data_IF_846411312705
#
_entry.id   IF_846411312705
#
_cell.length_a   1.000
_cell.length_b   1.000
_cell.length_c   1.000
_cell.angle_alpha   90.00
_cell.angle_beta   90.00
_cell.angle_gamma   90.00
#
_symmetry.space_group_name_H-M   'P 1'
#
loop_
_entity.id
_entity.type
_entity.pdbx_description
1 polymer ?
#
# COMPACT_ATOMS: atom_id res chain seq x y z
N UNK A 1 1.62 13.22 -16.74
CA UNK A 1 1.85 12.58 -15.71
C UNK A 1 0.92 13.15 -14.67
N UNK A 2 0.38 12.47 -13.51
CA UNK A 2 -0.57 12.80 -12.63
C UNK A 2 0.35 12.95 -11.68
N UNK A 3 -0.14 14.54 -10.72
CA UNK A 3 0.53 14.80 -10.02
C UNK A 3 0.20 14.16 -8.45
N UNK A 4 0.86 13.40 -7.87
CA UNK A 4 0.53 12.71 -6.73
C UNK A 4 0.99 13.13 -5.52
N UNK A 5 0.92 12.97 -4.00
CA UNK A 5 1.24 13.13 -3.19
C UNK A 5 2.20 11.74 -2.22
N UNK A 6 3.13 11.80 -1.86
CA UNK A 6 3.84 10.54 -1.40
C UNK A 6 3.62 10.64 0.16
N UNK A 7 3.16 9.00 0.21
CA UNK A 7 3.40 8.63 2.01
C UNK A 7 4.91 8.55 2.27
N UNK A 8 5.13 9.01 3.13
CA UNK A 8 6.45 9.04 4.15
C UNK A 8 6.65 7.96 5.35
N UNK A 9 7.81 7.26 5.40
CA UNK A 9 7.97 6.68 6.72
C UNK A 9 9.23 5.89 6.37
N UNK A 10 9.81 5.64 7.88
CA UNK A 10 11.17 4.81 7.96
C UNK A 10 11.01 3.29 7.60
N UNK A 11 10.76 2.70 6.43
CA UNK A 11 10.51 1.64 6.11
C UNK A 11 12.19 0.79 6.03
N UNK A 12 12.14 -0.14 6.77
CA UNK A 12 13.22 -0.94 6.42
C UNK A 12 12.90 -2.14 5.77
N UNK A 13 14.03 -2.04 4.46
CA UNK A 13 14.45 -2.94 3.42
C UNK A 13 14.71 -4.26 4.25
N UNK A 14 13.78 -5.57 3.32
CA UNK A 14 13.94 -6.90 3.61
C UNK A 14 15.27 -7.62 2.86
N UNK A 15 15.56 -6.33 2.49
CA UNK A 15 16.81 -7.07 1.25
C UNK A 15 17.76 -6.52 1.70
N UNK A 16 17.89 -5.46 1.85
CA UNK A 16 19.42 -4.57 2.16
C UNK A 16 19.41 -4.26 3.67
N UNK A 17 18.42 -4.38 4.19
CA UNK A 17 18.31 -3.71 5.89
C UNK A 17 18.52 -2.62 6.18
N UNK A 18 18.61 -1.88 5.08
CA UNK A 18 18.94 -0.40 4.99
C UNK A 18 17.52 0.25 5.24
N UNK A 19 17.53 1.52 6.59
CA UNK A 19 15.98 1.86 6.73
C UNK A 19 15.98 3.46 5.44
N UNK A 20 14.97 3.31 4.99
CA UNK A 20 14.53 4.37 4.17
C UNK A 20 14.19 5.68 4.97
N UNK A 21 14.78 7.09 4.51
CA UNK A 21 14.16 8.23 4.80
C UNK A 21 12.77 8.20 5.05
N UNK A 22 12.18 9.02 5.90
CA UNK A 22 10.74 9.44 6.23
C UNK A 22 10.78 10.93 5.08
N UNK A 23 10.71 10.61 3.78
CA UNK A 23 11.08 11.07 2.59
C UNK A 23 10.35 10.51 1.18
N UNK A 24 9.77 11.54 0.36
CA UNK A 24 9.43 11.04 -0.71
C UNK A 24 10.48 9.69 -1.48
N UNK A 25 11.76 9.19 -1.18
CA UNK A 25 12.89 8.73 -1.90
C UNK A 25 12.03 7.21 -2.21
N UNK A 26 11.14 6.49 -0.97
CA UNK A 26 10.61 5.20 -1.42
C UNK A 26 9.87 5.61 -2.40
N UNK A 27 9.42 6.53 -3.40
CA UNK A 27 8.52 6.49 -4.38
C UNK A 27 6.60 6.14 -4.40
N UNK A 28 6.68 5.68 -2.77
CA UNK A 28 5.39 5.49 -2.55
C UNK A 28 4.29 6.08 -2.50
N UNK A 29 3.96 6.42 -3.83
CA UNK A 29 2.67 7.78 -4.25
C UNK A 29 1.27 6.90 -3.82
N UNK A 30 0.08 8.00 -3.16
CA UNK A 30 -0.78 7.93 -2.95
C UNK A 30 -1.52 8.55 -3.74
N UNK A 31 -2.98 7.71 -4.10
CA UNK A 31 -3.70 8.93 -5.62
C UNK A 31 -5.22 8.69 -4.61
N UNK A 32 -5.11 8.85 -3.19
CA UNK A 32 -6.30 9.03 -2.34
C UNK A 32 -6.98 10.38 -2.64
N UNK A 33 -5.92 11.42 -2.49
CA UNK A 33 -6.49 12.88 -1.95
C UNK A 33 -7.32 13.37 -3.45
N UNK A 34 -8.49 13.38 -3.55
CA UNK A 34 -9.19 14.46 -4.87
C UNK A 34 -8.00 15.89 -5.45
N UNK A 35 -7.19 16.33 -5.03
CA UNK A 35 -6.63 17.63 -5.31
C UNK A 35 -5.00 17.22 -4.62
N UNK A 36 -4.29 16.74 -4.96
CA UNK A 36 -3.18 15.99 -4.58
C UNK A 36 -2.37 17.52 -4.82
N UNK A 37 -0.88 17.91 -4.17
CA UNK A 37 -0.39 19.05 -3.19
C UNK A 37 0.94 18.48 -3.90
N UNK A 38 1.62 17.18 -4.66
CA UNK A 38 3.14 17.04 -4.13
C UNK A 38 3.51 16.71 -2.48
N UNK A 39 2.34 16.52 -1.52
CA UNK A 39 2.96 16.65 0.20
C UNK A 39 3.58 15.13 0.12
N UNK A 40 4.54 15.42 0.86
CA UNK A 40 4.44 14.28 1.50
C UNK A 40 4.27 13.77 3.07
N UNK A 41 3.12 13.07 3.03
CA UNK A 41 2.41 12.61 4.07
C UNK A 41 2.56 11.61 4.93
N UNK A 42 2.94 11.36 6.17
CA UNK A 42 3.08 10.66 7.20
C UNK A 42 2.79 10.77 8.61
N UNK A 43 3.04 10.17 9.37
CA UNK A 43 2.57 9.76 10.65
C UNK A 43 1.86 10.84 11.35
N UNK A 44 0.65 11.53 11.57
CA UNK A 44 0.09 12.45 12.41
C UNK A 44 -0.65 13.47 11.12
N UNK A 45 -0.06 12.97 9.94
CA UNK A 45 -0.87 13.87 8.69
C UNK A 45 -2.53 13.03 8.51
N UNK A 46 -3.47 14.35 8.49
CA UNK A 46 -4.44 13.82 7.92
C UNK A 46 -5.09 13.43 6.82
N UNK A 47 -5.49 11.97 6.80
CA UNK A 47 -5.97 10.94 5.66
C UNK A 47 -7.54 10.23 5.88
N UNK A 48 -8.45 11.14 5.03
CA UNK A 48 -9.83 10.25 5.56
C UNK A 48 -9.65 9.18 4.16
N UNK A 49 -10.20 8.36 4.24
CA UNK A 49 -10.32 6.92 3.27
C UNK A 49 -11.72 5.96 3.07
N UNK A 50 -12.18 6.45 2.19
CA UNK A 50 -13.57 5.69 2.37
C UNK A 50 -12.68 5.07 1.27
N UNK A 51 -14.06 3.75 0.86
CA UNK A 51 -13.69 2.23 0.07
C UNK A 51 -13.90 3.25 -1.21
N UNK A 52 -14.86 4.25 -1.77
CA UNK A 52 -14.61 4.55 -2.91
C UNK A 52 -13.74 5.87 -3.46
N UNK A 53 -12.84 6.23 -1.97
CA UNK A 53 -11.60 6.97 -2.67
C UNK A 53 -10.47 5.91 -2.67
N UNK A 54 -10.44 4.97 -1.93
CA UNK A 54 -9.39 3.81 -2.22
C UNK A 54 -9.92 2.99 -3.55
N UNK A 55 -10.75 2.30 -4.02
CA UNK A 55 -11.10 2.06 -5.24
C UNK A 55 -10.73 3.36 -6.22
N UNK A 56 -10.69 3.97 -6.28
CA UNK A 56 -10.84 5.39 -7.20
C UNK A 56 -8.92 5.57 -6.79
N UNK A 57 -8.17 5.44 -6.34
CA UNK A 57 -6.44 5.36 -5.72
C UNK A 57 -6.15 4.01 -6.42
N UNK A 58 -6.94 3.43 -7.11
CA UNK A 58 -5.99 1.57 -7.50
C UNK A 58 -5.82 0.73 -6.44
N UNK A 59 -6.90 1.06 -5.22
CA UNK A 59 -6.60 -0.29 -4.07
C UNK A 59 -8.00 -0.75 -4.11
N UNK A 60 -7.67 -2.20 -3.87
CA UNK A 60 -9.38 -3.12 -3.86
C UNK A 60 -9.18 -3.56 -2.58
N UNK A 61 -10.82 -3.33 -2.24
CA UNK A 61 -10.96 -3.98 -0.91
C UNK A 61 -11.08 -5.26 -0.33
N UNK A 62 -10.22 -5.43 0.52
CA UNK A 62 -10.22 -6.73 1.04
C UNK A 62 -11.54 -7.09 2.23
N UNK A 63 -11.84 -5.81 2.93
CA UNK A 63 -12.66 -5.65 3.85
C UNK A 63 -13.25 -4.54 3.87
N UNK A 64 -14.19 -4.15 4.65
CA UNK A 64 -14.82 -3.32 4.75
C UNK A 64 -14.29 -2.75 5.91
N UNK A 65 -13.98 -1.35 6.28
CA UNK A 65 -13.41 -0.60 7.65
C UNK A 65 -14.32 -0.39 8.83
N UNK A 66 -14.76 -0.94 9.58
CA UNK A 66 -16.07 -0.49 10.19
C UNK A 66 -15.99 0.49 10.69
N UNK A 67 -16.87 1.29 11.28
CA UNK A 67 -16.94 2.58 12.01
C UNK A 67 -16.23 3.12 12.99
N UNK A 68 -15.51 3.60 13.21
CA UNK A 68 -14.30 4.06 14.43
C UNK A 68 -13.16 2.95 14.52
N UNK A 69 -13.52 1.67 13.92
CA UNK A 69 -11.97 0.96 13.63
C UNK A 69 -10.73 1.39 12.78
N UNK A 70 -9.76 1.27 13.13
CA UNK A 70 -8.42 1.62 12.19
C UNK A 70 -8.35 0.67 11.19
N UNK A 71 -8.42 1.66 9.80
CA UNK A 71 -8.00 1.68 8.22
C UNK A 71 -6.69 1.07 8.17
N UNK A 72 -6.78 0.07 7.47
CA UNK A 72 -5.21 -0.57 7.26
C UNK A 72 -5.18 -0.33 5.57
N UNK A 73 -4.22 0.32 4.92
CA UNK A 73 -3.84 0.03 3.81
C UNK A 73 -2.50 -0.70 3.28
N UNK A 74 -2.47 -1.71 2.28
CA UNK A 74 -1.36 -2.17 2.29
C UNK A 74 -0.85 -1.82 0.42
N UNK A 75 0.37 -1.12 0.63
CA UNK A 75 0.92 -0.18 -0.64
C UNK A 75 2.53 -0.96 -0.61
N UNK A 76 3.22 -0.75 -1.73
CA UNK A 76 4.65 -0.95 -2.57
C UNK A 76 5.56 0.15 -1.80
N UNK A 77 6.38 0.00 -1.81
CA UNK A 77 7.70 0.41 -1.86
C UNK A 77 9.37 0.06 -2.65
N UNK A 78 9.52 0.96 -3.39
CA UNK A 78 11.00 0.70 -3.74
C UNK A 78 12.19 1.40 -2.74
N UNK A 79 13.07 0.32 -2.68
CA UNK A 79 14.56 0.50 -1.68
C UNK A 79 15.73 1.54 -2.23
N UNK A 80 15.22 2.78 -1.66
CA UNK A 80 16.26 4.17 -2.20
C UNK A 80 17.56 3.09 -2.15
N UNK A 81 17.94 2.21 -1.18
CA UNK A 81 19.44 2.31 -1.33
C UNK A 81 20.06 1.31 -2.41
N UNK A 82 18.89 -0.14 -2.30
CA UNK A 82 19.24 -1.39 -3.29
C UNK A 82 18.43 -1.16 -4.23
N UNK A 83 17.39 -0.52 -4.52
CA UNK A 83 16.78 -0.57 -5.80
C UNK A 83 15.82 -1.94 -5.52
N UNK A 84 15.76 -2.45 -4.48
CA UNK A 84 14.41 -3.81 -4.91
C UNK A 84 13.28 -3.46 -4.64
N UNK A 85 12.20 -3.50 -5.83
CA UNK A 85 10.89 -3.13 -5.99
C UNK A 85 10.30 -3.78 -4.94
N UNK A 86 8.76 -3.10 -5.16
CA UNK A 86 7.69 -4.45 -4.52
C UNK A 86 7.89 -4.61 -2.99
N UNK A 87 8.83 -3.83 -2.34
CA UNK A 87 8.50 -4.00 -0.66
C UNK A 87 7.31 -3.46 -0.15
N UNK A 88 6.38 -4.39 0.53
CA UNK A 88 5.46 -3.51 1.25
C UNK A 88 5.07 -2.97 2.54
N UNK A 89 4.80 -2.14 2.71
CA UNK A 89 4.37 -1.22 3.60
C UNK A 89 2.62 -0.92 3.97
N UNK A 90 2.76 -1.17 5.39
CA UNK A 90 0.77 -1.16 5.98
C UNK A 90 1.06 0.56 6.41
N UNK A 91 0.36 1.41 5.58
CA UNK A 91 -0.21 2.75 6.22
C UNK A 91 -1.63 2.28 7.16
N UNK A 92 -1.43 2.74 8.35
CA UNK A 92 -2.47 2.50 9.30
C UNK A 92 -2.95 4.02 9.77
N UNK A 93 -4.33 4.17 9.59
CA UNK A 93 -4.99 5.30 9.58
C UNK A 93 -6.28 4.82 11.03
N UNK A 94 -6.15 6.26 11.64
CA UNK A 94 -7.25 5.83 12.71
C UNK A 94 -7.95 7.04 13.06
N UNK A 95 -9.09 7.63 13.21
CA UNK A 95 -9.56 8.75 13.33
C UNK A 95 -9.35 9.97 12.60
N UNK A 96 -9.33 9.48 10.89
CA UNK A 96 -8.79 10.15 9.78
C UNK A 96 -7.63 10.69 9.57
N UNK A 97 -6.38 10.08 10.41
CA UNK A 97 -5.12 10.75 11.20
C UNK A 97 -4.50 9.09 10.66
N UNK A 98 -2.97 9.39 9.95
CA UNK A 98 -1.77 8.38 9.51
C UNK A 98 -1.15 8.40 10.78
N UNK A 99 -1.51 7.12 11.80
CA UNK A 99 -0.86 6.65 12.86
C UNK A 99 0.40 6.11 12.93
N UNK A 100 0.94 5.39 11.21
CA UNK A 100 1.51 4.53 11.34
C UNK A 100 2.30 4.29 10.30
N UNK A 101 3.25 3.75 9.10
CA UNK A 101 3.39 3.80 7.82
C UNK A 101 4.94 2.75 8.25
N UNK A 102 4.78 1.39 8.39
CA UNK A 102 5.59 0.22 8.64
C UNK A 102 5.94 -0.43 7.39
N UNK A 103 6.84 -1.14 7.13
CA UNK A 103 7.85 -1.81 6.20
C UNK A 103 6.90 -3.21 6.73
N UNK A 104 6.07 -3.73 6.11
CA UNK A 104 5.86 -5.68 5.82
C UNK A 104 6.39 -6.90 5.72
N UNK A 105 5.99 -7.68 5.93
CA UNK A 105 6.36 -8.74 5.21
C UNK A 105 5.29 -9.33 4.02
N UNK A 106 5.50 -9.93 2.80
CA UNK A 106 4.82 -10.61 1.73
C UNK A 106 4.21 -11.38 2.15
N UNK A 107 3.15 -11.87 3.04
CA UNK A 107 2.41 -12.87 3.34
C UNK A 107 1.12 -12.99 3.61
N UNK A 108 0.29 -13.78 3.78
CA UNK A 108 -0.71 -14.09 3.68
C UNK A 108 -1.59 -13.14 4.29
N UNK A 109 -1.02 -13.04 5.45
CA UNK A 109 -1.22 -12.33 6.98
C UNK A 109 -1.59 -11.01 6.75
N UNK A 110 -0.54 -10.38 5.84
CA UNK A 110 -0.67 -8.86 5.88
C UNK A 110 -1.72 -8.73 5.08
N UNK A 111 -1.89 -9.24 3.81
CA UNK A 111 -3.44 -9.07 3.34
C UNK A 111 -4.59 -9.29 3.67
N UNK A 112 -4.63 -10.31 4.74
CA UNK A 112 -5.67 -10.34 5.48
C UNK A 112 -6.14 -9.47 6.53
N UNK A 113 -5.38 -8.95 6.84
CA UNK A 113 -5.13 -7.67 7.91
C UNK A 113 -5.49 -6.26 7.42
N UNK A 114 -5.76 -6.07 6.07
CA UNK A 114 -5.60 -5.03 5.54
C UNK A 114 -7.03 -4.97 4.97
N UNK A 115 -7.44 -3.62 5.12
CA UNK A 115 -8.67 -3.45 4.14
C UNK A 115 -8.87 -3.20 2.95
N UNK A 116 -7.47 -2.52 2.36
CA UNK A 116 -7.36 -2.20 0.96
C UNK A 116 -5.73 -2.17 0.52
N UNK A 117 -5.86 -3.01 -0.32
CA UNK A 117 -4.59 -3.34 -1.01
C UNK A 117 -4.47 -3.00 -2.14
N UNK A 118 -3.19 -2.14 -2.71
CA UNK A 118 -3.03 -1.67 -3.69
C UNK A 118 -3.16 -2.89 -4.80
N UNK A 119 -3.52 -2.23 -6.19
CA UNK A 119 -3.32 -2.97 -7.39
C UNK A 119 -1.55 -3.55 -7.90
N UNK A 120 -0.83 -2.45 -7.50
CA UNK A 120 0.51 -3.00 -7.42
C UNK A 120 1.19 -4.02 -6.55
N UNK A 121 0.19 -3.93 -5.12
CA UNK A 121 0.70 -4.66 -4.47
C UNK A 121 0.67 -6.47 -5.19
N UNK A 122 -0.86 -6.56 -5.68
CA UNK A 122 -1.41 -7.67 -6.60
C UNK A 122 -0.45 -8.24 -8.14
N UNK A 123 -0.18 -7.06 -8.65
CA UNK A 123 0.81 -7.05 -9.59
C UNK A 123 2.07 -7.85 -9.23
N UNK A 124 2.74 -7.25 -8.66
CA UNK A 124 4.16 -7.80 -8.08
C UNK A 124 4.58 -8.57 -7.62
N UNK A 125 3.28 -9.66 -6.57
CA UNK A 125 2.82 -10.93 -6.29
C UNK A 125 2.93 -12.11 -7.59
N UNK A 126 1.62 -11.17 -8.51
CA UNK A 126 1.29 -12.31 -9.59
C UNK A 126 2.36 -12.25 -10.75
N UNK A 127 3.55 -11.05 -10.74
CA UNK A 127 4.55 -12.00 -11.44
C UNK A 127 5.23 -12.56 -10.91
N UNK A 128 5.54 -12.25 -9.43
CA UNK A 128 6.55 -13.48 -8.73
C UNK A 128 6.16 -14.94 -8.91
N UNK A 129 4.62 -15.08 -9.32
CA UNK A 129 3.91 -16.18 -9.04
C UNK A 129 3.82 -16.74 -10.55
N UNK A 130 3.67 -15.83 -11.99
CA UNK A 130 3.96 -16.27 -12.92
C UNK A 130 2.85 -16.43 -13.19
N UNK A 131 1.74 -15.23 -12.74
CA UNK A 131 0.08 -15.39 -13.25
C UNK A 131 0.29 -14.79 -13.95
N UNK A 132 -1.15 -14.98 -15.30
CA UNK A 132 -1.66 -13.68 -16.47
C UNK A 132 -2.24 -12.54 -15.36
N UNK A 133 -2.06 -11.78 -15.37
CA UNK A 133 -3.11 -10.27 -14.90
C UNK A 133 -3.90 -10.16 -15.73
N UNK A 134 -3.54 -9.83 -16.97
CA UNK A 134 -4.48 -9.19 -17.86
C UNK A 134 -6.00 -10.07 -17.80
N UNK A 135 -5.89 -11.11 -17.71
CA UNK A 135 -7.92 -11.69 -18.13
C UNK A 135 -8.16 -12.26 -16.55
N UNK A 136 -7.17 -11.82 -15.72
CA UNK A 136 -8.06 -12.27 -14.15
C UNK A 136 -8.73 -11.12 -13.51
N UNK A 137 -10.30 -11.58 -13.20
CA UNK A 137 -10.71 -10.38 -12.31
C UNK A 137 -9.66 -9.74 -11.24
N UNK A 138 -10.49 -8.81 -10.76
CA UNK A 138 -9.63 -8.26 -9.46
C UNK A 138 -9.43 -8.53 -8.50
N UNK A 139 -10.88 -9.00 -8.68
CA UNK A 139 -11.09 -9.16 -7.50
C UNK A 139 -10.98 -10.86 -6.72
N UNK A 140 -11.22 -11.92 -7.83
CA UNK A 140 -10.39 -12.99 -7.99
C UNK A 140 -8.82 -13.20 -7.82
N UNK A 141 -8.11 -12.24 -8.13
CA UNK A 141 -6.96 -12.17 -7.81
C UNK A 141 -6.28 -12.27 -6.55
N UNK A 142 -7.30 -11.80 -5.76
CA UNK A 142 -6.82 -11.49 -4.61
C UNK A 142 -6.98 -12.97 -3.80
N UNK A 143 -7.92 -13.70 -4.07
CA UNK A 143 -7.85 -15.27 -3.56
C UNK A 143 -7.02 -16.12 -4.06
N UNK A 144 -7.21 -15.93 -5.54
CA UNK A 144 -5.53 -16.67 -5.88
C UNK A 144 -4.45 -16.47 -5.34
N UNK A 145 -3.98 -15.42 -5.46
CA UNK A 145 -2.72 -14.66 -4.75
C UNK A 145 -3.00 -15.29 -3.39
N UNK A 146 -3.71 -15.50 -2.40
CA UNK A 146 -3.93 -15.91 -0.97
C UNK A 146 -3.38 -17.57 -1.12
N UNK A 147 -3.87 -18.17 -2.15
CA UNK A 147 -3.79 -19.75 -2.38
C UNK A 147 -1.78 -19.93 -2.11
N UNK A 148 -1.66 -18.99 -2.79
CA UNK A 148 0.41 -19.13 -2.68
C UNK A 148 0.85 -18.59 -1.45
N UNK A 149 0.13 -17.97 -0.73
CA UNK A 149 0.77 -17.07 0.36
C UNK A 149 0.59 -18.60 1.32
#
# INVERSE_FOLDING_TARGET
MGMFDYFVGSLKCSTCRNISKTDSSTNMQTKIRSKPQLDEIGVGHPLQVSQSLAEGAGYLTVQQPKLGEVTRLLDIWTCPFCGTPYNWAEIIIQNGVIKDVLAVAKKRESIEQAHFVSDECLLGLAAELGLDYNHIDRHALIQRVLQFL
#
